data_IF_775474252559
#
_entry.id   IF_775474252559
#
_cell.length_a   1.000
_cell.length_b   1.000
_cell.length_c   1.000
_cell.angle_alpha   90.00
_cell.angle_beta   90.00
_cell.angle_gamma   90.00
#
_symmetry.space_group_name_H-M   'P 1'
#
loop_
_entity.id
_entity.type
_entity.pdbx_description
1 polymer ?
#
# COMPACT_ATOMS: atom_id res chain seq x y z
N UNK A 1 -8.85 -13.36 -4.71
CA UNK A 1 -10.59 -13.24 -4.39
C UNK A 1 -10.57 -12.89 -2.67
N UNK A 2 -9.39 -13.54 -1.85
CA UNK A 2 -9.44 -12.65 -0.58
C UNK A 2 -8.79 -11.04 -0.56
N UNK A 3 -8.14 -11.08 -1.22
CA UNK A 3 -7.82 -9.34 -0.96
C UNK A 3 -8.45 -8.39 -1.25
N UNK A 4 -9.65 -8.60 -2.69
CA UNK A 4 -10.49 -8.23 -3.22
C UNK A 4 -11.72 -8.08 -1.96
N UNK A 5 -11.86 -8.78 -1.05
CA UNK A 5 -12.61 -9.03 -0.04
C UNK A 5 -12.47 -7.71 1.51
N UNK A 6 -10.95 -8.10 1.46
CA UNK A 6 -10.27 -7.38 2.58
C UNK A 6 -10.63 -6.12 2.03
N UNK A 7 -10.11 -5.59 0.98
CA UNK A 7 -10.02 -4.23 0.27
C UNK A 7 -11.99 -3.34 0.42
N UNK A 8 -12.39 -3.95 -0.21
CA UNK A 8 -14.53 -3.86 -0.15
C UNK A 8 -14.65 -3.98 1.40
N UNK A 9 -13.94 -4.65 2.47
CA UNK A 9 -14.92 -4.39 3.71
C UNK A 9 -14.15 -3.04 4.38
N UNK A 10 -12.98 -3.14 4.56
CA UNK A 10 -12.09 -2.26 5.15
C UNK A 10 -12.90 -0.83 4.03
N UNK A 11 -13.30 -0.84 3.06
CA UNK A 11 -13.65 0.16 2.43
C UNK A 11 -15.26 0.80 2.60
N UNK A 12 -16.08 -0.16 2.91
CA UNK A 12 -17.25 0.01 3.58
C UNK A 12 -17.11 0.40 4.92
N UNK A 13 -16.36 -0.26 5.59
CA UNK A 13 -16.10 0.08 7.14
C UNK A 13 -16.09 1.89 7.39
N UNK A 14 -14.41 1.96 7.15
CA UNK A 14 -14.29 3.84 7.18
C UNK A 14 -15.30 4.47 6.06
N UNK A 15 -16.37 3.60 5.07
CA UNK A 15 -17.40 4.75 4.24
C UNK A 15 -18.16 5.64 5.18
N UNK A 16 -18.70 4.15 5.91
CA UNK A 16 -20.17 3.83 7.05
C UNK A 16 -19.73 4.90 8.16
N UNK A 17 -18.21 4.35 8.71
CA UNK A 17 -17.82 5.31 9.67
C UNK A 17 -17.82 6.57 9.91
N UNK A 18 -16.78 7.38 8.46
CA UNK A 18 -16.53 9.01 8.64
C UNK A 18 -18.28 9.80 8.16
N UNK A 19 -19.02 8.53 6.89
CA UNK A 19 -20.17 9.38 6.80
C UNK A 19 -21.08 9.63 8.15
N UNK A 20 -21.35 8.46 8.98
CA UNK A 20 -21.92 8.61 10.20
C UNK A 20 -21.34 9.67 11.30
N UNK A 21 -20.22 9.42 11.07
CA UNK A 21 -19.53 10.60 12.49
C UNK A 21 -19.75 12.15 11.74
N UNK A 22 -19.32 12.42 10.52
CA UNK A 22 -19.91 13.70 10.00
C UNK A 22 -21.51 13.99 9.70
N UNK A 23 -22.15 13.45 9.75
CA UNK A 23 -23.40 13.50 9.90
C UNK A 23 -23.86 13.92 11.48
N UNK A 24 -23.57 13.22 12.10
CA UNK A 24 -23.76 13.36 13.85
C UNK A 24 -23.11 14.77 14.15
N UNK A 25 -22.22 15.25 13.32
CA UNK A 25 -20.83 16.55 14.39
C UNK A 25 -21.91 17.82 13.47
N UNK A 26 -22.20 17.46 11.97
CA UNK A 26 -23.23 18.69 11.98
C UNK A 26 -24.34 18.56 12.16
N UNK A 27 -24.59 17.34 12.20
CA UNK A 27 -26.28 17.94 12.68
C UNK A 27 -26.59 18.26 14.26
N UNK A 28 -25.04 17.87 15.09
CA UNK A 28 -25.37 18.43 16.55
C UNK A 28 -25.00 20.06 16.67
N UNK A 29 -24.04 19.91 15.85
CA UNK A 29 -23.98 21.63 15.72
C UNK A 29 -24.48 22.37 15.21
N UNK A 30 -24.80 22.58 14.29
CA UNK A 30 -25.87 23.29 13.17
C UNK A 30 -27.33 23.26 13.78
N UNK A 31 -27.98 22.08 14.54
CA UNK A 31 -28.91 21.45 15.37
C UNK A 31 -29.85 23.07 15.50
N UNK A 32 -29.06 24.28 16.58
CA UNK A 32 -29.48 25.50 16.74
C UNK A 32 -29.41 26.74 15.95
N UNK A 33 -28.91 26.68 14.79
CA UNK A 33 -29.41 27.50 13.57
C UNK A 33 -29.99 27.15 12.58
N UNK A 34 -30.17 25.69 12.38
CA UNK A 34 -31.00 25.03 11.23
C UNK A 34 -32.34 23.89 11.76
N UNK A 35 -33.46 24.70 10.84
CA UNK A 35 -34.36 23.71 10.95
C UNK A 35 -34.76 22.52 10.63
N UNK A 36 -33.26 21.63 11.64
CA UNK A 36 -33.45 20.15 11.26
C UNK A 36 -35.10 19.24 11.25
N UNK A 37 -35.97 19.95 11.42
CA UNK A 37 -37.40 19.20 11.34
C UNK A 37 -38.08 19.23 9.75
N UNK A 38 -37.07 20.42 9.29
CA UNK A 38 -36.98 20.22 6.97
C UNK A 38 -36.49 18.93 6.74
N UNK A 39 -36.91 18.80 6.17
CA UNK A 39 -36.91 17.37 5.05
C UNK A 39 -35.46 17.72 4.40
N UNK A 40 -35.91 18.90 3.63
CA UNK A 40 -35.37 19.55 2.94
C UNK A 40 -33.39 19.71 3.08
N UNK A 41 -33.39 20.41 4.82
CA UNK A 41 -32.19 20.96 5.05
C UNK A 41 -31.59 18.99 5.54
N UNK A 42 -32.55 18.50 5.98
CA UNK A 42 -32.01 17.29 6.85
C UNK A 42 -30.93 15.77 5.54
N UNK A 43 -31.84 16.55 4.06
CA UNK A 43 -31.37 15.04 3.12
C UNK A 43 -30.28 16.03 2.11
N UNK A 44 -30.10 17.25 2.46
CA UNK A 44 -28.67 18.12 1.88
C UNK A 44 -27.81 17.60 3.19
N UNK A 45 -27.53 17.82 3.92
CA UNK A 45 -26.68 17.34 5.02
C UNK A 45 -26.52 16.01 5.15
N UNK A 46 -27.36 15.32 4.96
CA UNK A 46 -27.07 13.76 4.96
C UNK A 46 -25.74 13.35 3.13
N UNK A 47 -26.59 13.95 2.01
CA UNK A 47 -25.89 14.41 1.00
C UNK A 47 -24.34 14.71 0.92
N UNK A 48 -24.08 15.59 1.88
CA UNK A 48 -22.83 16.35 1.77
C UNK A 48 -21.96 15.12 2.43
N UNK A 49 -22.50 14.79 4.35
CA UNK A 49 -21.72 13.80 4.46
C UNK A 49 -21.19 12.45 4.29
N UNK A 50 -22.28 12.30 3.43
CA UNK A 50 -22.17 10.59 2.36
C UNK A 50 -21.00 10.53 1.50
N UNK A 51 -21.16 12.51 0.26
CA UNK A 51 -20.02 12.59 -0.24
C UNK A 51 -18.54 12.68 0.42
N UNK A 52 -18.45 13.71 1.42
CA UNK A 52 -17.09 13.50 2.07
C UNK A 52 -16.87 12.70 2.49
N UNK A 53 -17.52 11.69 3.31
CA UNK A 53 -17.10 10.29 3.84
C UNK A 53 -16.78 9.21 3.05
N UNK A 54 -17.58 9.33 2.03
CA UNK A 54 -16.85 8.44 0.67
C UNK A 54 -15.61 9.00 0.17
N UNK A 55 -14.97 10.05 0.15
CA UNK A 55 -13.61 10.77 -0.20
C UNK A 55 -13.00 10.40 0.74
N UNK A 56 -13.08 10.29 2.10
CA UNK A 56 -12.69 10.67 3.16
C UNK A 56 -12.09 8.90 3.58
N UNK A 57 -13.25 8.48 3.16
CA UNK A 57 -12.96 6.81 3.43
C UNK A 57 -12.45 5.98 2.57
N UNK A 58 -12.92 6.06 1.20
CA UNK A 58 -11.59 5.72 -0.03
C UNK A 58 -10.07 5.87 0.64
N UNK A 59 -10.03 7.22 1.01
CA UNK A 59 -8.36 7.63 1.57
C UNK A 59 -7.64 6.42 2.31
N UNK A 60 -8.34 6.48 3.84
CA UNK A 60 -8.08 5.36 4.39
C UNK A 60 -8.08 4.42 4.20
N UNK A 61 -9.46 3.61 3.49
CA UNK A 61 -9.51 2.69 3.38
C UNK A 61 -7.90 1.90 2.68
N UNK A 62 -7.91 2.87 1.48
CA UNK A 62 -6.60 2.81 1.02
C UNK A 62 -5.22 2.50 1.56
N UNK A 63 -4.68 3.53 2.48
CA UNK A 63 -3.96 3.57 3.56
C UNK A 63 -3.81 2.16 4.57
N UNK A 64 -5.05 2.32 5.05
CA UNK A 64 -5.50 0.79 6.27
C UNK A 64 -4.71 -0.55 5.57
N UNK A 65 -5.45 -0.76 3.94
CA UNK A 65 -5.13 -1.82 3.39
C UNK A 65 -3.85 -1.77 3.23
N UNK A 66 -3.04 -1.37 2.47
CA UNK A 66 -1.55 -1.54 2.24
C UNK A 66 -1.00 -2.41 3.67
N UNK A 67 -1.36 -1.33 4.79
CA UNK A 67 -0.59 -1.51 6.31
C UNK A 67 -1.07 -2.80 6.62
N UNK A 68 -1.93 -3.24 6.40
CA UNK A 68 -3.02 -4.92 6.94
C UNK A 68 -2.33 -5.60 6.05
N UNK A 69 -1.99 -5.51 4.96
CA UNK A 69 -1.42 -6.36 3.47
C UNK A 69 -0.05 -6.63 4.39
N UNK A 70 0.67 -5.50 4.62
CA UNK A 70 1.76 -5.77 4.87
C UNK A 70 2.09 -6.68 6.13
N UNK A 71 1.00 -6.04 7.19
CA UNK A 71 1.55 -6.70 8.43
C UNK A 71 0.71 -7.82 8.91
N UNK A 72 -0.09 -8.48 8.25
CA UNK A 72 -0.42 -9.98 7.70
C UNK A 72 0.25 -10.63 7.20
N UNK A 73 1.11 -10.02 5.83
CA UNK A 73 2.29 -10.80 5.10
C UNK A 73 3.21 -11.08 6.07
N UNK A 74 3.58 -9.87 6.60
CA UNK A 74 4.55 -10.36 8.49
C UNK A 74 4.56 -11.41 8.71
N UNK A 75 3.04 -11.00 9.81
CA UNK A 75 3.00 -12.61 10.63
C UNK A 75 3.06 -13.55 10.35
N UNK A 76 2.46 -13.80 9.41
CA UNK A 76 2.41 -15.51 8.09
C UNK A 76 3.63 -15.45 7.28
N UNK A 77 4.56 -14.46 7.18
CA UNK A 77 5.81 -15.12 6.71
C UNK A 77 6.95 -16.72 6.81
N UNK A 78 6.69 -17.25 6.60
CA UNK A 78 8.19 -18.27 6.40
C UNK A 78 9.34 -17.75 5.90
N UNK A 79 10.32 -17.99 6.44
CA UNK A 79 11.67 -17.54 6.11
C UNK A 79 12.65 -19.10 5.65
N UNK A 80 12.62 -18.78 4.44
CA UNK A 80 13.71 -19.97 3.89
C UNK A 80 14.84 -18.96 2.90
N UNK A 81 15.89 -19.46 4.23
CA UNK A 81 17.37 -19.70 3.31
C UNK A 81 17.69 -20.06 2.38
N UNK A 82 18.34 -19.47 1.36
CA UNK A 82 18.59 -20.13 0.79
C UNK A 82 19.85 -19.80 -0.50
N UNK A 83 20.66 -20.60 -1.56
CA UNK A 83 21.05 -20.10 -2.40
C UNK A 83 20.22 -19.39 -3.95
N UNK A 84 19.74 -18.54 -4.33
CA UNK A 84 19.23 -18.20 -5.39
C UNK A 84 19.94 -17.48 -6.30
N UNK A 85 19.44 -18.34 -7.41
CA UNK A 85 20.15 -17.52 -9.07
C UNK A 85 19.57 -16.76 -9.27
N UNK A 86 20.19 -15.53 -9.58
CA UNK A 86 20.53 -14.20 -10.39
C UNK A 86 19.85 -14.45 -11.47
N UNK A 87 18.79 -13.83 -12.58
CA UNK A 87 18.36 -14.08 -13.54
C UNK A 87 18.44 -12.65 -14.27
N UNK A 88 18.07 -11.65 -13.80
CA UNK A 88 18.72 -10.30 -14.60
C UNK A 88 18.55 -9.29 -13.61
N UNK A 89 19.48 -8.20 -13.85
CA UNK A 89 19.75 -7.02 -13.20
C UNK A 89 19.79 -5.77 -13.74
N UNK A 90 18.59 -4.77 -13.63
CA UNK A 90 18.15 -4.06 -14.26
C UNK A 90 18.37 -2.17 -13.34
N UNK A 91 18.68 -1.65 -13.71
CA UNK A 91 19.03 -0.14 -13.18
C UNK A 91 18.25 1.00 -13.91
N UNK A 92 16.50 0.94 -13.39
CA UNK A 92 15.68 1.83 -13.93
C UNK A 92 15.51 3.67 -13.62
N UNK A 93 15.99 4.42 -14.68
CA UNK A 93 15.72 5.63 -13.69
C UNK A 93 14.15 5.72 -14.03
N UNK A 94 13.41 6.31 -13.05
CA UNK A 94 12.22 7.54 -12.99
C UNK A 94 12.14 8.49 -12.66
N UNK A 95 11.62 9.56 -12.99
CA UNK A 95 11.73 11.11 -13.06
C UNK A 95 10.89 11.60 -12.76
N UNK A 96 10.52 12.00 -11.69
CA UNK A 96 9.74 12.85 -11.13
C UNK A 96 9.41 14.07 -10.98
N UNK A 97 8.45 14.60 -11.13
CA UNK A 97 8.12 16.22 -11.22
C UNK A 97 8.45 16.53 -9.67
N UNK A 98 9.68 17.47 -9.52
CA UNK A 98 9.58 18.11 -7.96
C UNK A 98 9.09 19.13 -7.74
N UNK A 99 8.87 19.93 -8.08
CA UNK A 99 7.93 21.29 -8.70
C UNK A 99 7.86 22.06 -10.12
N UNK A 100 7.09 22.57 -10.48
CA UNK A 100 6.46 23.20 -11.76
C UNK A 100 8.64 23.28 -12.11
N UNK A 101 8.31 22.59 -13.80
CA UNK A 101 9.64 22.63 -14.62
C UNK A 101 10.68 21.81 -13.85
N UNK A 102 10.45 21.37 -12.51
CA UNK A 102 11.96 21.30 -12.40
C UNK A 102 11.27 19.25 -11.89
N UNK A 103 12.27 18.44 -12.84
CA UNK A 103 12.14 17.48 -12.59
C UNK A 103 13.48 16.46 -11.93
N UNK A 104 13.29 15.36 -11.47
CA UNK A 104 13.99 14.79 -10.13
C UNK A 104 14.15 13.57 -10.47
N UNK A 105 15.47 12.66 -10.70
CA UNK A 105 15.76 11.50 -11.94
C UNK A 105 15.68 10.51 -10.51
N UNK A 106 15.49 9.57 -9.56
CA UNK A 106 15.47 8.55 -8.74
C UNK A 106 15.49 7.49 -9.37
N UNK A 107 16.93 6.52 -9.07
CA UNK A 107 17.35 5.52 -9.61
C UNK A 107 16.64 4.45 -9.00
N UNK A 108 16.47 3.25 -9.30
CA UNK A 108 15.80 1.96 -8.80
C UNK A 108 16.50 1.07 -9.54
N UNK A 109 17.22 0.56 -8.29
CA UNK A 109 18.24 -0.83 -9.08
C UNK A 109 18.11 -2.45 -8.71
N UNK A 110 17.11 -3.07 -10.00
CA UNK A 110 16.64 -4.09 -9.48
C UNK A 110 17.53 -5.57 -9.86
N UNK A 111 16.88 -6.35 -8.89
CA UNK A 111 17.38 -7.73 -9.00
C UNK A 111 16.00 -9.03 -9.28
N UNK A 112 16.61 -9.40 -10.15
CA UNK A 112 15.15 -10.81 -10.61
C UNK A 112 15.99 -11.80 -10.00
N UNK A 113 15.13 -12.33 -8.97
CA UNK A 113 15.72 -13.90 -8.72
C UNK A 113 14.88 -14.80 -9.01
N UNK A 114 15.43 -16.44 -9.57
CA UNK A 114 14.22 -17.58 -9.76
C UNK A 114 14.09 -18.25 -8.06
N UNK A 115 12.87 -17.99 -7.75
CA UNK A 115 12.80 -18.25 -6.62
C UNK A 115 11.83 -19.31 -6.44
N UNK A 116 12.08 -20.61 -6.37
CA UNK A 116 11.36 -22.12 -6.64
C UNK A 116 10.84 -22.12 -7.72
N UNK A 117 11.30 -21.75 -9.03
CA UNK A 117 10.70 -21.70 -10.18
C UNK A 117 10.26 -20.86 -11.04
N UNK A 118 9.97 -19.70 -9.86
CA UNK A 118 9.10 -18.37 -10.14
C UNK A 118 10.28 -17.05 -10.17
N UNK A 119 10.28 -15.91 -11.64
CA UNK A 119 10.94 -14.87 -11.76
C UNK A 119 10.36 -14.14 -10.70
N UNK A 120 11.23 -13.37 -9.78
CA UNK A 120 10.31 -12.60 -8.76
C UNK A 120 11.46 -11.11 -8.91
N UNK A 121 11.34 -10.31 -8.92
CA UNK A 121 11.79 -8.74 -8.99
C UNK A 121 12.20 -8.48 -7.49
N UNK A 122 12.86 -8.31 -7.11
CA UNK A 122 13.32 -7.23 -5.97
C UNK A 122 14.11 -5.82 -5.95
N UNK A 123 13.68 -5.00 -5.10
CA UNK A 123 14.49 -3.53 -5.10
C UNK A 123 15.92 -3.87 -4.32
N UNK A 124 16.57 -3.18 -4.66
CA UNK A 124 17.87 -3.16 -4.01
C UNK A 124 18.83 -1.80 -3.64
N UNK A 125 19.27 -1.69 -2.20
CA UNK A 125 20.27 -0.99 -2.58
C UNK A 125 21.26 -0.52 -3.25
N UNK A 126 21.87 0.85 -3.76
CA UNK A 126 22.79 1.00 -4.45
C UNK A 126 24.11 0.34 -4.14
N UNK A 127 24.70 0.40 -3.00
CA UNK A 127 25.99 -0.39 -2.64
C UNK A 127 25.47 -1.94 -2.90
N UNK A 128 24.51 -2.71 -2.93
CA UNK A 128 24.44 -3.85 -2.44
C UNK A 128 23.98 -4.86 -3.92
N UNK A 129 23.88 -3.60 -4.90
CA UNK A 129 24.04 -3.68 -6.18
C UNK A 129 24.81 -3.86 -6.95
N UNK A 130 26.07 -3.09 -6.57
CA UNK A 130 27.24 -3.00 -7.25
C UNK A 130 27.97 -3.92 -6.38
N UNK A 131 28.20 -4.79 -4.96
CA UNK A 131 28.49 -5.45 -4.99
C UNK A 131 28.21 -7.05 -5.28
N UNK A 132 26.75 -7.22 -6.09
CA UNK A 132 26.36 -8.36 -6.65
C UNK A 132 26.56 -8.17 -8.24
N UNK A 133 26.92 -7.29 -8.51
CA UNK A 133 27.47 -7.05 -10.43
C UNK A 133 28.46 -8.34 -10.35
N UNK A 134 28.03 -8.71 -11.39
CA UNK A 134 29.23 -10.39 -12.02
C UNK A 134 28.85 -11.49 -11.04
N UNK A 135 27.76 -11.55 -9.86
CA UNK A 135 27.70 -12.83 -9.55
C UNK A 135 26.53 -13.56 -10.15
N UNK A 136 26.70 -14.80 -9.98
CA UNK A 136 25.27 -15.50 -10.89
C UNK A 136 24.67 -15.44 -10.00
N UNK A 137 24.82 -16.11 -7.96
CA UNK A 137 23.89 -16.47 -7.10
C UNK A 137 24.09 -15.49 -5.87
N UNK A 138 22.95 -15.44 -5.14
CA UNK A 138 23.00 -14.97 -4.13
C UNK A 138 22.35 -15.90 -3.30
N UNK A 139 23.22 -15.84 -2.01
CA UNK A 139 22.80 -16.58 -0.15
C UNK A 139 21.89 -15.04 0.34
N UNK A 140 20.63 -15.76 0.67
CA UNK A 140 19.78 -14.55 0.95
C UNK A 140 18.75 -15.48 1.70
N UNK A 141 18.41 -14.86 3.08
CA UNK A 141 17.00 -15.65 3.04
C UNK A 141 15.26 -14.46 2.75
N UNK A 142 15.31 -15.18 1.89
CA UNK A 142 13.57 -14.67 1.44
C UNK A 142 12.30 -15.21 2.07
N UNK A 143 11.89 -13.95 3.03
CA UNK A 143 10.30 -14.31 3.54
C UNK A 143 9.30 -14.13 2.34
N UNK A 144 8.49 -15.66 2.46
CA UNK A 144 7.59 -15.31 1.54
C UNK A 144 5.90 -15.38 2.87
N UNK A 145 5.54 -14.38 2.74
CA UNK A 145 3.97 -14.12 3.04
C UNK A 145 3.01 -14.38 2.77
N UNK A 146 2.12 -15.03 3.21
CA UNK A 146 0.59 -15.31 3.16
C UNK A 146 -0.15 -14.69 1.81
N UNK A 147 0.34 -13.41 1.61
CA UNK A 147 -0.23 -13.16 0.58
C UNK A 147 0.69 -12.65 -0.57
N UNK A 148 1.51 -13.36 -1.03
CA UNK A 148 2.31 -13.59 -2.31
C UNK A 148 3.38 -12.05 -2.39
N UNK A 149 3.93 -11.44 -1.47
CA UNK A 149 4.42 -10.78 -1.14
C UNK A 149 5.89 -11.26 -0.73
N UNK A 150 6.92 -11.08 -1.47
CA UNK A 150 8.44 -11.57 -0.72
C UNK A 150 9.56 -10.28 -0.79
N UNK A 151 10.08 -10.54 0.54
CA UNK A 151 11.38 -9.98 0.69
C UNK A 151 12.20 -10.17 0.83
N UNK A 152 13.43 -9.91 0.69
CA UNK A 152 14.68 -10.01 1.24
C UNK A 152 15.11 -10.07 2.79
N UNK A 153 15.88 -10.44 3.45
CA UNK A 153 16.16 -9.76 4.60
C UNK A 153 17.77 -10.56 4.70
N UNK A 154 18.48 -9.33 4.55
CA UNK A 154 20.10 -9.19 4.58
C UNK A 154 20.64 -10.35 4.01
N UNK A 155 21.71 -10.12 3.44
CA UNK A 155 23.13 -10.79 3.44
C UNK A 155 23.40 -11.32 4.43
N UNK A 156 23.92 -12.54 4.69
CA UNK A 156 25.02 -13.22 5.63
C UNK A 156 25.77 -12.98 5.20
N UNK A 157 27.20 -12.28 5.09
CA UNK A 157 28.02 -12.13 5.00
C UNK A 157 28.67 -13.72 5.55
#
# INVERSE_FOLDING_TARGET
MFENRIFLSTRAIFWLLFSTLLFLRIYFNESSYLDMKNTKTLLTISLISICIGTWVGDFFAKYVYIRLKFCINRFFSTSNKGIYRIVKMENTQQNYMKSLGKKMGIMFYHITLDVNGEERKFLLEKELFEKLQGKSEININIKKGCLGICYGIGMQE
#
